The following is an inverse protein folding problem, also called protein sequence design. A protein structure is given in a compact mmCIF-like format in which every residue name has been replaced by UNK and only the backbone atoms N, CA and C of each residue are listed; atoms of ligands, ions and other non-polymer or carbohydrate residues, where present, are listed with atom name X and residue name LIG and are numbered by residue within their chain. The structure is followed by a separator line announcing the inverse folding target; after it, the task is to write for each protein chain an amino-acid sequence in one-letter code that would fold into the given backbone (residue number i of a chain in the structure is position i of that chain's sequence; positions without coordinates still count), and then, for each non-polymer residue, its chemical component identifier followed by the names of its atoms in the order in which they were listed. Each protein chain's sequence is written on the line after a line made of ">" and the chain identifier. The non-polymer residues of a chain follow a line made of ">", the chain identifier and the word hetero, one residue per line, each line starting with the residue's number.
data_IF_168452530051
#
_entry.id   IF_168452530051
#
_cell.length_a   1.000
_cell.length_b   1.000
_cell.length_c   1.000
_cell.angle_alpha   90.00
_cell.angle_beta   90.00
_cell.angle_gamma   90.00
#
_symmetry.space_group_name_H-M   'P 1'
#
loop_
_entity.id
_entity.type
_entity.pdbx_description
1 polymer ?
#
# COMPACT_ATOMS: atom_id res chain seq x y z
N UNK A 1 -73.65 17.81 -57.29
CA UNK A 1 -72.73 18.74 -58.14
C UNK A 1 -70.98 17.91 -57.70
N UNK A 2 -70.27 17.81 -59.01
CA UNK A 2 -68.62 17.49 -59.07
C UNK A 2 -68.14 16.87 -58.08
N UNK A 3 -67.92 15.77 -59.02
CA UNK A 3 -66.63 14.48 -58.56
C UNK A 3 -64.92 15.69 -58.70
N UNK A 4 -64.06 14.67 -57.61
CA UNK A 4 -62.69 14.59 -58.35
C UNK A 4 -62.17 13.74 -57.52
N UNK A 5 -61.51 12.81 -58.57
CA UNK A 5 -60.60 11.61 -58.46
C UNK A 5 -59.15 11.89 -58.23
N UNK A 6 -58.09 11.58 -57.10
CA UNK A 6 -57.20 11.58 -57.37
C UNK A 6 -56.47 10.51 -57.74
N UNK A 7 -55.60 10.49 -58.47
CA UNK A 7 -55.14 9.33 -59.16
C UNK A 7 -53.60 9.66 -58.07
N UNK A 8 -53.30 9.07 -57.29
CA UNK A 8 -51.60 8.79 -56.99
C UNK A 8 -50.77 7.81 -57.78
N UNK A 9 -49.87 8.42 -58.20
CA UNK A 9 -48.73 8.07 -58.54
C UNK A 9 -47.83 7.06 -57.74
N UNK A 10 -47.64 5.65 -57.91
CA UNK A 10 -46.34 5.19 -57.43
C UNK A 10 -45.14 5.48 -57.76
N UNK A 11 -43.81 5.94 -57.09
CA UNK A 11 -42.79 5.79 -57.41
C UNK A 11 -42.00 4.56 -56.88
N UNK A 12 -41.90 3.34 -57.64
CA UNK A 12 -40.85 2.51 -57.06
C UNK A 12 -39.57 2.62 -57.21
N UNK A 13 -38.62 2.72 -56.22
CA UNK A 13 -37.28 3.38 -56.33
C UNK A 13 -36.67 1.92 -55.91
N UNK A 14 -36.17 1.62 -57.09
CA UNK A 14 -34.92 0.20 -56.49
C UNK A 14 -33.89 -0.05 -56.66
N UNK A 15 -33.65 -0.06 -55.04
CA UNK A 15 -32.64 0.26 -54.29
C UNK A 15 -31.77 -1.06 -54.98
N UNK A 16 -30.48 -0.88 -54.99
CA UNK A 16 -28.90 -1.45 -55.39
C UNK A 16 -28.27 -2.38 -54.16
N UNK A 17 -28.52 -3.30 -53.94
CA UNK A 17 -27.89 -4.15 -52.92
C UNK A 17 -26.21 -3.29 -52.69
N UNK A 18 -26.05 -2.39 -51.71
CA UNK A 18 -24.42 -2.29 -51.69
C UNK A 18 -24.11 -3.33 -50.72
N UNK A 19 -23.12 -3.63 -51.73
CA UNK A 19 -22.12 -4.87 -50.81
C UNK A 19 -21.66 -4.10 -49.97
N UNK A 20 -21.45 -4.78 -48.59
CA UNK A 20 -20.54 -4.68 -47.63
C UNK A 20 -19.60 -4.36 -47.77
N UNK A 21 -18.63 -3.55 -48.14
CA UNK A 21 -17.20 -3.69 -48.41
C UNK A 21 -16.57 -4.13 -47.37
N UNK A 22 -16.15 -4.88 -47.34
CA UNK A 22 -15.01 -5.81 -46.13
C UNK A 22 -13.88 -5.11 -45.47
N UNK A 23 -14.88 -4.87 -44.19
CA UNK A 23 -13.81 -3.76 -43.64
C UNK A 23 -12.47 -4.78 -42.73
N UNK A 24 -11.45 -4.69 -43.89
CA UNK A 24 -10.59 -5.44 -43.02
C UNK A 24 -9.80 -5.03 -41.12
N UNK A 25 -10.75 -5.43 -40.56
CA UNK A 25 -11.17 -5.45 -39.19
C UNK A 25 -9.44 -5.46 -38.54
N UNK A 26 -8.95 -4.32 -38.55
CA UNK A 26 -7.86 -4.27 -37.94
C UNK A 26 -8.81 -3.60 -36.11
N UNK A 27 -9.45 -4.35 -35.63
CA UNK A 27 -10.29 -4.49 -34.61
C UNK A 27 -9.11 -3.33 -33.55
N UNK A 28 -9.63 -1.94 -33.63
CA UNK A 28 -9.04 -1.60 -32.52
C UNK A 28 -9.66 -2.06 -31.09
N UNK A 29 -8.93 -3.25 -30.53
CA UNK A 29 -9.40 -3.32 -29.57
C UNK A 29 -8.73 -2.54 -28.15
N UNK A 30 -9.74 -2.45 -26.70
CA UNK A 30 -9.61 -1.54 -26.06
C UNK A 30 -8.02 -2.15 -25.40
N UNK A 31 -7.27 -1.26 -24.62
CA UNK A 31 -6.01 -2.00 -24.13
C UNK A 31 -6.59 -3.00 -22.94
N UNK A 32 -5.96 -4.07 -22.65
CA UNK A 32 -6.31 -5.00 -21.50
C UNK A 32 -5.63 -3.76 -20.37
N UNK A 33 -6.84 -3.90 -19.44
CA UNK A 33 -6.78 -3.51 -18.26
C UNK A 33 -5.46 -4.22 -17.24
N UNK A 34 -5.70 -5.27 -17.32
CA UNK A 34 -4.62 -6.04 -16.57
C UNK A 34 -2.73 -5.35 -16.97
N UNK A 35 -2.44 -5.89 -17.95
CA UNK A 35 -1.51 -5.05 -19.28
C UNK A 35 -0.96 -3.71 -18.73
N UNK A 36 -2.48 -2.83 -17.94
CA UNK A 36 -2.14 -1.53 -18.36
C UNK A 36 -1.86 -1.40 -16.73
N UNK A 37 -1.92 -1.70 -15.72
CA UNK A 37 -2.02 -2.00 -14.70
C UNK A 37 -0.73 -2.63 -14.33
N UNK A 38 0.12 -3.70 -14.96
CA UNK A 38 1.02 -4.22 -14.62
C UNK A 38 2.22 -3.40 -14.98
N UNK A 39 2.29 -2.79 -16.12
CA UNK A 39 2.80 -1.72 -16.99
C UNK A 39 2.73 -0.55 -15.88
N UNK A 40 2.22 -0.06 -15.41
CA UNK A 40 2.36 0.67 -14.09
C UNK A 40 3.05 0.68 -12.67
N UNK A 41 2.98 -0.49 -12.62
CA UNK A 41 3.53 -1.07 -11.68
C UNK A 41 4.94 -0.70 -11.04
N UNK A 42 5.45 -0.57 -12.07
CA UNK A 42 7.23 -0.61 -12.03
C UNK A 42 7.71 0.80 -11.85
N UNK A 43 6.38 1.56 -11.87
CA UNK A 43 6.37 3.34 -11.51
C UNK A 43 5.62 3.78 -10.45
N UNK A 44 5.69 3.11 -9.64
CA UNK A 44 4.38 2.58 -8.25
C UNK A 44 5.55 3.20 -7.54
N UNK A 45 5.06 4.56 -6.35
CA UNK A 45 5.59 5.27 -5.10
C UNK A 45 4.36 4.93 -3.88
N UNK A 46 5.45 4.60 -3.49
CA UNK A 46 5.00 4.84 -1.95
C UNK A 46 4.78 6.14 -0.83
N UNK A 47 4.53 6.67 -0.36
CA UNK A 47 4.75 7.86 0.18
C UNK A 47 4.15 7.30 1.81
N UNK A 48 4.92 7.41 2.47
CA UNK A 48 5.14 7.03 4.43
C UNK A 48 4.83 8.05 4.96
N UNK A 49 3.48 8.19 5.82
CA UNK A 49 3.13 9.36 6.23
C UNK A 49 3.30 9.40 7.69
N UNK A 50 4.07 9.75 8.50
CA UNK A 50 4.37 9.76 9.97
C UNK A 50 5.28 8.91 10.72
N UNK A 51 5.99 8.32 9.89
CA UNK A 51 6.96 6.95 10.70
C UNK A 51 7.20 7.41 11.48
N UNK A 52 6.58 6.88 13.05
CA UNK A 52 6.95 7.10 14.37
C UNK A 52 7.35 5.67 14.78
N UNK A 53 9.11 5.80 15.60
CA UNK A 53 9.53 4.71 16.40
C UNK A 53 9.41 5.38 17.75
N UNK A 54 9.16 4.37 18.80
CA UNK A 54 9.42 4.64 20.28
C UNK A 54 9.11 2.98 20.93
N UNK A 55 10.09 3.54 21.85
CA UNK A 55 10.11 2.23 22.93
C UNK A 55 10.52 2.18 24.15
N UNK A 56 10.34 1.64 24.87
CA UNK A 56 10.02 1.65 26.43
C UNK A 56 10.92 0.60 27.64
N UNK A 57 11.62 0.88 27.77
CA UNK A 57 12.71 0.06 28.58
C UNK A 57 12.44 0.08 30.38
N UNK A 58 11.18 -0.97 30.90
CA UNK A 58 11.40 -0.96 32.63
C UNK A 58 12.13 -1.98 32.76
N UNK A 59 12.36 -1.63 33.83
CA UNK A 59 13.53 -2.25 34.93
C UNK A 59 12.99 -2.12 36.18
N UNK A 60 12.21 -3.35 36.98
CA UNK A 60 11.79 -3.22 38.05
C UNK A 60 12.77 -3.68 38.85
N UNK A 61 13.91 -4.44 38.56
CA UNK A 61 15.26 -4.61 39.28
C UNK A 61 15.97 -4.71 38.16
N UNK A 62 17.40 -4.82 38.26
CA UNK A 62 18.47 -5.19 37.45
C UNK A 62 18.47 -6.32 36.50
N UNK A 63 17.60 -7.39 36.85
CA UNK A 63 17.24 -8.35 35.86
C UNK A 63 16.05 -8.64 35.10
N UNK A 64 15.17 -7.96 35.93
CA UNK A 64 14.17 -7.94 35.53
C UNK A 64 13.15 -6.90 34.60
N UNK A 65 13.17 -7.23 33.31
CA UNK A 65 13.07 -6.27 31.88
C UNK A 65 11.36 -6.71 31.41
N UNK A 66 10.74 -5.04 31.54
CA UNK A 66 9.77 -5.30 30.61
C UNK A 66 10.14 -3.92 29.79
N UNK A 67 10.36 -4.56 28.18
CA UNK A 67 9.85 -3.31 27.05
C UNK A 67 9.47 -4.08 25.80
N UNK A 68 9.73 -3.18 25.60
CA UNK A 68 8.67 -3.20 24.45
C UNK A 68 8.99 -2.38 23.20
N UNK A 69 9.54 -2.46 22.06
CA UNK A 69 9.45 -1.27 20.91
C UNK A 69 8.31 -1.24 20.16
N UNK A 70 7.74 -0.08 18.80
CA UNK A 70 6.54 0.34 18.79
C UNK A 70 7.11 0.70 17.46
N UNK A 71 6.05 0.04 16.58
CA UNK A 71 6.28 1.16 14.78
C UNK A 71 5.24 1.24 14.56
N UNK A 72 4.73 2.66 14.35
CA UNK A 72 3.73 3.09 13.86
C UNK A 72 3.32 3.74 12.50
N UNK A 73 2.69 4.14 11.57
CA UNK A 73 2.86 4.88 9.93
C UNK A 73 1.34 4.54 10.08
N UNK A 74 0.80 5.56 8.27
CA UNK A 74 0.12 4.93 7.82
C UNK A 74 1.15 5.09 6.15
N UNK A 75 0.53 4.64 5.19
CA UNK A 75 1.42 4.78 4.02
C UNK A 75 -0.05 4.37 2.99
N UNK A 76 0.34 5.31 1.87
CA UNK A 76 -0.08 5.37 0.60
C UNK A 76 0.69 5.20 -0.88
N UNK A 77 -0.12 4.48 -1.63
CA UNK A 77 0.53 4.37 -2.99
C UNK A 77 -0.29 5.34 -4.13
N UNK A 78 0.45 5.31 -5.48
CA UNK A 78 0.52 6.14 -6.28
C UNK A 78 -0.57 5.70 -7.19
N UNK A 79 -0.76 4.22 -7.30
CA UNK A 79 -1.33 3.66 -8.53
C UNK A 79 -2.63 2.87 -8.16
N UNK A 80 -3.08 3.05 -6.77
CA UNK A 80 -4.17 1.98 -5.67
C UNK A 80 -5.13 3.23 -5.39
N UNK A 81 -6.36 2.80 -5.25
CA UNK A 81 -7.40 4.35 -4.28
C UNK A 81 -7.04 4.42 -2.94
N UNK A 82 -6.68 2.85 -2.08
CA UNK A 82 -6.67 3.03 -0.97
C UNK A 82 -5.07 3.09 0.01
N UNK A 83 -5.59 2.80 1.19
CA UNK A 83 -4.51 3.40 2.48
C UNK A 83 -4.07 1.90 3.02
N UNK A 84 -3.31 2.06 3.46
CA UNK A 84 -3.04 0.97 4.95
C UNK A 84 -2.56 1.71 5.80
N UNK A 85 -2.94 1.56 7.32
CA UNK A 85 -2.39 2.07 8.56
C UNK A 85 -1.40 0.79 9.19
N UNK A 86 -0.61 0.88 9.49
CA UNK A 86 1.05 -0.33 9.71
C UNK A 86 1.21 0.11 11.20
N UNK A 87 1.12 -0.67 12.18
CA UNK A 87 1.52 -1.04 13.41
C UNK A 87 2.45 -2.05 13.80
N UNK A 88 3.12 -2.29 14.55
CA UNK A 88 3.53 -3.49 14.98
C UNK A 88 4.28 -3.20 16.82
N UNK A 89 3.75 -3.88 17.30
CA UNK A 89 4.72 -3.95 19.12
C UNK A 89 5.52 -5.40 19.29
N UNK A 90 6.82 -5.10 19.75
CA UNK A 90 8.19 -6.23 19.84
C UNK A 90 8.48 -6.27 21.08
N UNK A 91 9.09 -7.25 22.07
CA UNK A 91 9.86 -7.62 22.62
C UNK A 91 10.91 -8.17 22.43
N UNK A 92 11.65 -8.23 21.29
CA UNK A 92 12.92 -8.59 21.02
C UNK A 92 13.69 -7.59 21.78
N UNK A 93 14.48 -8.46 22.49
CA UNK A 93 15.60 -7.41 23.18
C UNK A 93 16.77 -6.39 22.58
N UNK A 94 17.07 -5.34 23.11
CA UNK A 94 17.90 -4.75 22.63
C UNK A 94 17.31 -3.27 21.48
N UNK A 95 16.94 -3.69 20.36
CA UNK A 95 16.46 -2.78 19.31
C UNK A 95 14.84 -2.90 19.04
N UNK A 96 14.43 -4.32 19.18
CA UNK A 96 13.17 -4.58 18.69
C UNK A 96 12.90 -4.83 17.42
N UNK A 97 13.50 -4.87 16.84
CA UNK A 97 13.04 -4.80 14.81
C UNK A 97 14.48 -4.60 14.91
N UNK A 98 14.84 -5.79 13.85
CA UNK A 98 15.51 -5.63 13.61
C UNK A 98 15.45 -6.55 11.75
N UNK A 99 14.37 -6.32 11.08
CA UNK A 99 14.11 -6.33 9.96
C UNK A 99 13.87 -7.58 9.00
N UNK A 100 13.76 -8.41 10.25
CA UNK A 100 13.17 -9.98 9.79
C UNK A 100 12.10 -10.60 9.41
N UNK A 101 11.26 -9.80 10.30
CA UNK A 101 10.25 -10.00 10.38
C UNK A 101 8.63 -9.03 9.86
N UNK A 102 8.21 -9.99 8.79
CA UNK A 102 6.89 -9.54 8.15
C UNK A 102 5.20 -8.53 8.83
N UNK A 103 5.12 -7.75 9.40
CA UNK A 103 4.40 -7.19 9.73
C UNK A 103 2.67 -6.76 9.06
N UNK A 104 1.53 -6.95 9.20
CA UNK A 104 0.23 -6.99 8.24
C UNK A 104 -0.02 -5.88 8.90
N UNK A 105 -0.09 -4.58 7.83
CA UNK A 105 -0.63 -3.32 7.71
C UNK A 105 -2.05 -3.89 7.59
N UNK A 106 -3.10 -2.76 8.33
CA UNK A 106 -4.52 -2.79 7.79
C UNK A 106 -5.39 -2.13 6.87
N UNK A 107 -5.55 -2.50 5.56
CA UNK A 107 -6.06 -1.76 4.79
C UNK A 107 -7.20 -0.68 5.03
N UNK A 108 -7.50 0.46 4.74
CA UNK A 108 -8.58 1.54 5.28
C UNK A 108 -8.73 1.70 3.89
N UNK A 109 -10.37 2.53 4.26
CA UNK A 109 -11.17 2.65 3.25
C UNK A 109 -11.45 1.87 1.99
N UNK A 110 -12.77 2.45 1.21
CA UNK A 110 -13.43 1.19 0.21
C UNK A 110 -12.60 1.19 -0.71
N UNK A 111 -12.41 0.27 -1.57
CA UNK A 111 -11.67 -0.36 -2.98
C UNK A 111 -10.77 -0.88 -3.22
N UNK A 112 -10.13 -1.50 -2.21
CA UNK A 112 -8.99 -2.61 -1.78
C UNK A 112 -9.82 -3.71 -2.76
N UNK A 113 -9.70 -4.15 -3.62
CA UNK A 113 -10.25 -5.89 -4.37
C UNK A 113 -9.61 -6.23 -3.18
N UNK A 114 -10.21 -7.86 -3.25
CA UNK A 114 -10.13 -9.27 -2.86
C UNK A 114 -8.45 -9.28 -2.85
N UNK A 115 -7.97 -9.66 -2.25
CA UNK A 115 -6.40 -10.19 -2.01
C UNK A 115 -5.20 -8.58 -1.79
N UNK A 116 -5.72 -8.02 -2.11
CA UNK A 116 -5.16 -6.51 -2.15
C UNK A 116 -4.62 -6.57 -0.67
N UNK A 117 -3.32 -6.89 -0.26
CA UNK A 117 -2.87 -6.37 1.11
C UNK A 117 -1.18 -5.91 1.26
N UNK A 118 -1.13 -5.01 2.23
CA UNK A 118 0.41 -4.44 2.63
C UNK A 118 0.86 -5.02 4.06
N UNK A 119 2.07 -5.52 3.49
CA UNK A 119 2.94 -5.81 4.68
C UNK A 119 4.44 -4.59 4.63
N UNK A 120 4.72 -4.94 6.16
CA UNK A 120 6.36 -3.89 5.94
C UNK A 120 7.34 -4.73 7.24
N UNK A 121 8.74 -4.32 6.69
CA UNK A 121 9.55 -5.10 7.59
C UNK A 121 10.45 -3.19 8.29
N UNK A 122 10.60 -3.63 9.37
CA UNK A 122 11.79 -2.28 10.18
C UNK A 122 12.58 -3.73 10.33
N UNK A 123 13.83 -2.25 10.33
CA UNK A 123 14.80 -2.72 10.99
C UNK A 123 15.64 -1.48 11.76
N UNK A 124 15.76 -1.23 13.28
CA UNK A 124 16.40 -0.30 13.99
C UNK A 124 17.40 0.07 14.01
N UNK A 125 18.36 -0.96 13.90
CA UNK A 125 19.93 -0.81 13.60
C UNK A 125 20.03 -0.18 12.30
N UNK A 126 19.54 -0.48 11.27
CA UNK A 126 19.95 0.05 9.96
C UNK A 126 19.03 1.56 9.47
N UNK A 127 18.12 1.52 10.27
CA UNK A 127 16.84 2.00 9.81
C UNK A 127 15.84 1.85 8.45
N UNK A 128 16.13 0.60 8.02
CA UNK A 128 15.85 0.08 7.15
C UNK A 128 14.28 -0.38 6.96
N UNK A 129 13.18 0.46 6.42
CA UNK A 129 11.95 0.29 6.06
C UNK A 129 11.64 -0.51 4.85
N UNK A 130 11.52 -1.69 4.76
CA UNK A 130 10.70 -2.25 3.78
C UNK A 130 9.02 -2.53 3.52
N UNK A 131 8.91 -2.21 2.50
CA UNK A 131 7.43 -2.53 1.95
C UNK A 131 7.50 -3.38 1.11
N UNK A 132 6.28 -4.49 1.26
CA UNK A 132 6.10 -5.86 0.51
C UNK A 132 4.31 -5.52 0.35
N UNK A 133 4.02 -5.23 -0.92
CA UNK A 133 2.53 -5.14 -1.04
C UNK A 133 1.76 -6.13 -2.36
N UNK A 134 0.70 -6.65 -2.05
CA UNK A 134 0.17 -7.76 -2.86
C UNK A 134 -1.10 -6.77 -3.76
N UNK A 135 -0.32 -5.98 -4.92
CA UNK A 135 -1.33 -5.15 -6.01
C UNK A 135 -2.52 -6.33 -6.72
N UNK A 136 -3.90 -5.82 -6.64
CA UNK A 136 -4.22 -7.00 -7.49
C UNK A 136 -4.69 -5.89 -8.82
N UNK A 137 -4.37 -6.11 -9.87
CA UNK A 137 -4.89 -5.47 -11.41
C UNK A 137 -5.66 -6.48 -12.04
N UNK A 138 -7.29 -5.50 -11.36
CA UNK A 138 -8.46 -5.97 -11.99
C UNK A 138 -8.77 -5.93 -13.28
N UNK A 139 -9.45 -7.06 -14.22
CA UNK A 139 -9.72 -7.24 -15.66
C UNK A 139 -10.03 -8.86 -16.01
N UNK A 140 -10.49 -8.79 -17.32
CA UNK A 140 -11.30 -9.62 -17.97
C UNK A 140 -10.11 -10.59 -18.64
N UNK A 141 -9.86 -12.05 -18.62
CA UNK A 141 -11.60 -12.78 -18.17
C UNK A 141 -11.13 -13.20 -16.67
N UNK A 142 -9.77 -12.83 -16.37
CA UNK A 142 -9.52 -12.97 -14.60
C UNK A 142 -8.56 -11.36 -13.94
N UNK A 143 -8.60 -11.60 -12.59
CA UNK A 143 -7.64 -10.24 -12.06
C UNK A 143 -6.29 -11.20 -12.10
N UNK A 144 -5.31 -10.30 -11.83
CA UNK A 144 -3.74 -10.60 -11.83
C UNK A 144 -3.36 -10.11 -10.45
N UNK A 145 -2.94 -10.67 -9.54
CA UNK A 145 -2.03 -10.33 -8.29
C UNK A 145 -0.39 -10.10 -8.73
N UNK A 146 -0.12 -9.23 -7.99
CA UNK A 146 1.39 -8.88 -8.26
C UNK A 146 1.64 -8.59 -6.92
N UNK A 147 3.11 -9.44 -6.47
CA UNK A 147 4.01 -8.71 -5.41
C UNK A 147 4.93 -7.59 -5.66
N UNK A 148 4.86 -6.20 -4.95
CA UNK A 148 5.56 -5.55 -5.55
C UNK A 148 6.32 -5.19 -4.04
N UNK A 149 7.34 -4.92 -4.04
CA UNK A 149 8.66 -4.32 -2.83
C UNK A 149 9.18 -3.35 -3.21
N UNK A 150 9.67 -2.84 -2.33
CA UNK A 150 10.95 -1.53 -1.88
C UNK A 150 11.30 -1.34 -0.77
N UNK A 151 12.43 -0.75 -0.58
CA UNK A 151 13.08 -0.19 0.12
C UNK A 151 13.74 1.18 0.99
N UNK A 152 13.52 1.62 1.75
CA UNK A 152 14.69 2.98 2.33
C UNK A 152 14.44 3.02 3.67
N UNK A 153 16.09 3.43 3.67
CA UNK A 153 16.73 3.86 4.85
C UNK A 153 16.01 5.23 5.50
N UNK A 154 15.38 5.12 6.60
CA UNK A 154 14.76 6.15 7.24
C UNK A 154 16.28 6.92 8.36
N UNK A 155 16.12 8.72 8.53
CA UNK A 155 16.92 8.90 9.14
C UNK A 155 16.27 9.12 10.25
N UNK A 156 16.09 8.99 11.14
CA UNK A 156 15.32 8.81 13.13
C UNK A 156 16.23 10.16 14.06
N UNK A 157 15.44 11.33 14.22
CA UNK A 157 16.12 12.04 15.34
C UNK A 157 15.43 11.19 16.44
N UNK A 158 15.93 10.94 17.35
CA UNK A 158 15.37 10.11 18.46
C UNK A 158 16.08 11.01 19.75
N UNK A 159 15.17 11.16 20.64
CA UNK A 159 15.89 11.46 22.52
C UNK A 159 15.51 10.50 23.01
N UNK A 160 16.89 10.18 23.76
CA UNK A 160 16.76 8.46 24.70
C UNK A 160 16.93 9.29 26.24
N UNK A 161 16.17 8.92 26.98
CA UNK A 161 16.12 9.69 28.20
C UNK A 161 16.18 7.86 29.03
N UNK A 162 16.96 7.99 30.50
CA UNK A 162 16.93 7.36 31.38
C UNK A 162 17.08 7.72 32.41
N UNK A 163 16.02 7.62 33.40
CA UNK A 163 15.72 7.55 35.29
C UNK A 163 15.89 6.48 35.69
N UNK A 164 16.87 6.31 36.86
CA UNK A 164 17.50 5.62 37.73
C UNK A 164 16.81 6.06 39.32
N UNK A 165 16.40 4.82 39.98
CA UNK A 165 16.31 5.18 41.57
C UNK A 165 17.57 4.32 42.37
N UNK A 166 18.58 5.29 42.49
CA UNK A 166 19.42 4.75 43.20
C UNK A 166 19.26 4.51 44.85
N UNK A 167 18.48 4.45 45.13
CA UNK A 167 17.72 4.59 46.57
C UNK A 167 16.67 3.49 46.02
N UNK A 168 16.42 2.62 45.29
CA UNK A 168 15.20 1.78 44.84
C UNK A 168 15.38 0.76 45.91
N UNK A 169 13.45 0.29 46.24
CA UNK A 169 13.50 -0.49 47.45
C UNK A 169 12.53 -1.79 46.78
N UNK A 170 12.19 -3.04 47.23
CA UNK A 170 11.55 -3.94 46.61
C UNK A 170 10.42 -3.45 46.34
N UNK A 171 9.21 -3.18 45.12
CA UNK A 171 8.24 -2.53 44.33
C UNK A 171 8.55 -1.48 43.78
N UNK A 172 9.49 -1.04 43.55
CA UNK A 172 9.50 0.22 43.04
C UNK A 172 10.05 -0.32 41.84
N UNK A 173 10.06 1.15 40.52
CA UNK A 173 10.96 1.13 39.32
C UNK A 173 12.43 1.46 39.39
N UNK A 174 12.96 0.30 39.29
CA UNK A 174 14.57 0.88 39.69
C UNK A 174 15.27 1.78 38.40
N UNK A 175 14.76 1.58 36.94
CA UNK A 175 15.07 2.61 36.00
C UNK A 175 13.96 2.17 34.55
N UNK A 176 14.04 3.16 34.72
CA UNK A 176 13.10 3.31 32.92
C UNK A 176 14.04 4.19 31.86
N UNK A 177 13.95 4.01 30.92
CA UNK A 177 14.62 4.21 29.93
C UNK A 177 13.33 4.53 28.71
N UNK A 178 12.95 5.82 28.04
CA UNK A 178 12.64 6.10 26.84
C UNK A 178 13.23 6.47 26.00
N UNK A 179 13.12 5.73 24.91
CA UNK A 179 13.11 6.59 23.07
C UNK A 179 12.32 6.81 22.51
N UNK A 180 12.48 7.90 22.09
CA UNK A 180 11.35 7.96 21.20
C UNK A 180 11.69 8.94 19.83
N UNK A 181 11.42 8.95 18.55
CA UNK A 181 11.56 9.30 17.76
C UNK A 181 10.56 10.50 16.98
N UNK A 182 11.04 11.58 16.37
CA UNK A 182 10.55 12.64 15.82
C UNK A 182 10.18 11.56 14.73
N UNK A 183 8.36 11.70 14.39
CA UNK A 183 7.86 11.32 12.91
C UNK A 183 8.74 11.43 11.72
N UNK A 184 8.45 11.11 10.61
CA UNK A 184 8.93 11.28 9.74
C UNK A 184 8.33 10.71 8.06
N UNK A 185 8.07 11.69 7.52
CA UNK A 185 7.67 11.30 5.95
C UNK A 185 8.66 10.98 5.28
N UNK A 186 8.18 10.01 4.42
CA UNK A 186 9.29 9.34 2.96
C UNK A 186 8.08 9.28 1.49
N UNK A 187 9.15 9.49 1.11
CA UNK A 187 8.39 8.61 -0.82
C UNK A 187 10.23 7.90 -1.50
N UNK A 188 9.74 6.57 -1.94
CA UNK A 188 10.58 5.53 -2.49
C UNK A 188 9.14 5.18 -3.31
N UNK A 189 10.27 4.68 -4.51
CA UNK A 189 9.97 3.64 -5.38
C UNK A 189 9.70 2.47 -5.26
N UNK A 190 9.33 1.27 -6.47
CA UNK A 190 9.37 0.03 -6.05
C UNK A 190 10.61 -0.03 -6.34
N UNK A 191 10.94 -1.37 -5.97
CA UNK A 191 12.55 -2.01 -6.38
C UNK A 191 12.60 -3.08 -7.07
N UNK A 192 11.11 -4.32 -7.14
CA UNK A 192 10.52 -5.33 -7.67
C UNK A 192 9.80 -5.53 -7.75
N UNK A 193 8.98 -6.10 -8.78
CA UNK A 193 7.52 -6.63 -9.11
C UNK A 193 7.74 -7.94 -9.87
N UNK A 194 7.05 -8.75 -8.95
CA UNK A 194 6.49 -10.47 -9.32
C UNK A 194 5.18 -10.45 -9.28
#
# INVERSE_FOLDING_TARGET
>A
MKSALALSLLTLVAATPVSPRGADGKSCSAPDPVKKCEKSLSGLQWTVHGFDYHASYIFTNPAHQNSWGYVNFNISNSIVPYTASCSAASSQLSDFFYGTQEYACTLVGSGAPAGAAVKFKYSRPSGQLDIIESVVCQGKPQDKTFVVSGSKTLTLACTDVTTTNPNWTPGQIYSDREVKCAPVDATFGASSVV
#
